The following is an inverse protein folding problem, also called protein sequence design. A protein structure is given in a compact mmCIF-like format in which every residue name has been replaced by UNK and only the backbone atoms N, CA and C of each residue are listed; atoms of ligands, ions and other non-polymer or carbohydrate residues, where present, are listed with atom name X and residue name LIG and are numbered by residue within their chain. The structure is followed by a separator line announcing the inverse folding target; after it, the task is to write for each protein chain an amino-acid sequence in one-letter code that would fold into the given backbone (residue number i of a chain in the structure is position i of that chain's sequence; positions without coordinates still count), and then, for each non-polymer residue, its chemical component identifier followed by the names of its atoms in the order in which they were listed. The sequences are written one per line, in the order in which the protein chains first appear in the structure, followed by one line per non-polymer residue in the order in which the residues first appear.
data_IF_914580298699
#
_entry.id   IF_914580298699
#
_cell.length_a   1.000
_cell.length_b   1.000
_cell.length_c   1.000
_cell.angle_alpha   90.00
_cell.angle_beta   90.00
_cell.angle_gamma   90.00
#
_symmetry.space_group_name_H-M   'P 1'
#
loop_
_entity.id
_entity.type
_entity.pdbx_description
1 polymer ?
#
# COMPACT_ATOMS: atom_id res chain seq x y z
N UNK A 1 -40.25 -5.91 15.61
CA UNK A 1 -39.30 -5.90 16.46
C UNK A 1 -39.00 -6.74 17.63
N UNK A 2 -38.03 -7.75 17.62
CA UNK A 2 -38.05 -8.62 19.12
C UNK A 2 -37.70 -7.43 20.48
N UNK A 3 -38.63 -8.05 21.21
CA UNK A 3 -38.38 -7.34 22.95
C UNK A 3 -37.09 -7.26 23.31
N UNK A 4 -36.30 -8.23 22.66
CA UNK A 4 -34.67 -8.54 22.80
C UNK A 4 -33.71 -7.12 21.88
N UNK A 5 -34.27 -6.63 20.96
CA UNK A 5 -33.47 -5.17 19.92
C UNK A 5 -34.05 -4.09 20.89
N UNK A 6 -35.42 -3.90 20.88
CA UNK A 6 -35.78 -2.86 21.94
C UNK A 6 -35.02 -2.82 23.50
N UNK A 7 -34.90 -3.87 23.74
CA UNK A 7 -34.10 -3.47 25.39
C UNK A 7 -32.79 -3.25 25.12
N UNK A 8 -32.01 -3.66 24.07
CA UNK A 8 -30.62 -3.82 24.04
C UNK A 8 -30.76 -1.96 23.11
N UNK A 9 -30.97 -0.85 22.41
CA UNK A 9 -31.30 -0.05 21.98
C UNK A 9 -31.84 0.91 23.06
N UNK A 10 -32.74 0.70 23.93
CA UNK A 10 -33.22 1.61 25.29
C UNK A 10 -31.61 1.37 26.16
N UNK A 11 -31.12 0.50 26.58
CA UNK A 11 -30.08 0.08 27.30
C UNK A 11 -28.88 1.34 26.94
N UNK A 12 -28.42 1.10 25.37
CA UNK A 12 -27.64 1.60 24.88
C UNK A 12 -27.65 2.95 24.70
N UNK A 13 -28.94 4.02 24.48
CA UNK A 13 -29.10 5.26 24.60
C UNK A 13 -29.52 5.69 26.17
N UNK A 14 -29.64 5.00 27.14
CA UNK A 14 -29.80 5.30 28.43
C UNK A 14 -28.37 5.91 29.28
N UNK A 15 -27.52 4.80 29.04
CA UNK A 15 -26.07 5.48 29.27
C UNK A 15 -25.28 6.47 28.12
N UNK A 16 -25.63 7.42 27.69
CA UNK A 16 -25.32 8.12 26.42
C UNK A 16 -23.41 7.82 26.67
N UNK A 17 -23.11 8.57 27.64
CA UNK A 17 -21.54 8.91 27.86
C UNK A 17 -20.90 7.32 27.45
N UNK A 18 -21.17 6.31 28.03
CA UNK A 18 -20.74 4.87 27.59
C UNK A 18 -20.91 4.66 26.61
N UNK A 19 -22.18 4.73 25.89
CA UNK A 19 -22.27 4.53 24.54
C UNK A 19 -20.80 5.26 23.41
N UNK A 20 -21.20 6.17 23.73
CA UNK A 20 -20.03 7.21 22.80
C UNK A 20 -18.75 6.54 23.24
N UNK A 21 -18.38 6.49 24.33
CA UNK A 21 -16.92 6.14 24.89
C UNK A 21 -16.78 4.55 23.78
N UNK A 22 -17.55 4.14 23.99
CA UNK A 22 -17.83 2.44 23.25
C UNK A 22 -17.43 2.73 22.04
N UNK A 23 -18.50 4.01 21.29
CA UNK A 23 -18.51 4.11 20.08
C UNK A 23 -16.65 4.53 19.30
N UNK A 24 -15.96 5.95 19.88
CA UNK A 24 -14.99 5.97 19.95
C UNK A 24 -14.31 5.30 20.36
N UNK A 25 -13.84 4.13 21.02
CA UNK A 25 -12.96 2.98 20.64
C UNK A 25 -13.62 2.03 19.68
N UNK A 26 -14.67 1.63 19.26
CA UNK A 26 -14.62 1.19 17.63
C UNK A 26 -14.33 1.71 16.32
N UNK A 27 -14.60 3.04 16.60
CA UNK A 27 -14.31 3.65 15.57
C UNK A 27 -12.85 4.23 15.65
N UNK A 28 -11.79 4.43 16.44
CA UNK A 28 -10.38 4.48 16.32
C UNK A 28 -10.02 3.38 16.13
N UNK A 29 -10.44 2.05 16.55
CA UNK A 29 -9.77 0.87 16.21
C UNK A 29 -10.22 0.83 14.80
N UNK A 30 -11.15 0.60 14.08
CA UNK A 30 -11.39 0.38 12.76
C UNK A 30 -10.43 1.26 11.99
N UNK A 31 -10.81 2.66 11.83
CA UNK A 31 -10.50 3.46 11.38
C UNK A 31 -8.50 3.29 11.09
N UNK A 32 -8.10 3.12 12.25
CA UNK A 32 -6.60 2.78 12.69
C UNK A 32 -6.30 1.96 11.57
N UNK A 33 -6.72 0.59 11.63
CA UNK A 33 -6.56 -0.83 11.04
C UNK A 33 -6.82 -0.96 9.32
N UNK A 34 -7.74 0.63 9.44
CA UNK A 34 -8.18 0.68 7.52
C UNK A 34 -6.89 1.43 7.24
N UNK A 35 -6.50 2.52 7.52
CA UNK A 35 -5.22 3.59 7.72
C UNK A 35 -4.24 2.69 7.65
N UNK A 36 -3.71 1.49 8.66
CA UNK A 36 -2.79 0.73 8.25
C UNK A 36 -2.80 -0.04 7.01
N UNK A 37 -3.71 -0.82 6.85
CA UNK A 37 -4.25 -1.75 5.62
C UNK A 37 -4.19 -0.82 4.48
N UNK A 38 -4.61 -0.08 4.34
CA UNK A 38 -4.83 0.65 3.16
C UNK A 38 -3.34 1.54 2.73
N UNK A 39 -2.22 1.80 3.86
CA UNK A 39 -0.96 1.90 3.65
C UNK A 39 -0.52 0.80 2.94
N UNK A 40 -0.81 -0.30 3.48
CA UNK A 40 0.41 -1.38 3.01
C UNK A 40 0.05 -2.13 1.61
N UNK A 41 -1.49 -1.83 1.68
CA UNK A 41 -1.85 -1.75 0.24
C UNK A 41 -1.55 -0.96 -1.15
N UNK A 42 -1.43 0.32 -0.39
CA UNK A 42 -0.53 1.01 -1.48
C UNK A 42 0.95 1.17 -1.24
N UNK A 43 1.66 0.89 -0.49
CA UNK A 43 2.82 0.33 -0.64
C UNK A 43 3.29 -0.27 -1.26
N UNK A 44 2.76 -1.86 -1.42
CA UNK A 44 2.27 -2.88 -2.26
C UNK A 44 2.21 -2.35 -3.66
N UNK A 45 1.27 -1.72 -4.39
CA UNK A 45 1.41 -0.72 -5.56
C UNK A 45 2.38 -0.22 -6.16
N UNK A 46 2.87 0.72 -5.25
CA UNK A 46 3.40 1.81 -5.55
C UNK A 46 4.74 0.88 -5.89
N UNK A 47 5.46 0.02 -4.95
CA UNK A 47 6.61 -0.64 -4.79
C UNK A 47 7.02 -1.31 -6.95
N UNK A 48 5.82 -1.53 -7.24
CA UNK A 48 5.81 -2.12 -8.19
C UNK A 48 5.63 -1.62 -9.86
N UNK A 49 5.06 -0.52 -9.40
CA UNK A 49 4.31 0.98 -10.83
C UNK A 49 5.40 0.78 -11.46
N UNK A 50 6.40 1.23 -11.48
CA UNK A 50 7.76 0.76 -13.15
C UNK A 50 8.04 -0.66 -13.56
N UNK A 51 7.65 -1.90 -12.40
CA UNK A 51 7.55 -2.98 -12.87
C UNK A 51 5.97 -3.53 -14.17
N UNK A 52 4.83 -2.41 -13.57
CA UNK A 52 4.02 -2.87 -13.95
C UNK A 52 3.35 -1.93 -15.23
N UNK A 53 4.33 -0.93 -15.17
CA UNK A 53 4.29 -0.24 -16.76
C UNK A 53 5.22 0.06 -17.62
N UNK A 54 6.38 -0.88 -17.68
CA UNK A 54 7.31 -1.92 -18.28
C UNK A 54 6.32 -2.60 -19.59
N UNK A 55 6.51 -1.87 -20.61
CA UNK A 55 6.12 -2.97 -21.81
C UNK A 55 6.91 -4.14 -21.63
N UNK A 56 7.27 -4.87 -21.41
CA UNK A 56 7.96 -6.29 -21.59
C UNK A 56 6.90 -7.52 -21.39
N UNK A 57 7.62 -8.97 -21.83
CA UNK A 57 7.30 -9.85 -21.10
C UNK A 57 7.97 -10.81 -20.47
N UNK A 58 9.15 -10.76 -20.30
CA UNK A 58 10.14 -11.35 -19.27
C UNK A 58 11.52 -10.13 -18.95
N UNK A 59 12.15 -10.08 -18.15
CA UNK A 59 12.98 -9.05 -17.44
C UNK A 59 14.63 -10.12 -17.02
N UNK A 60 15.38 -9.65 -17.13
CA UNK A 60 16.71 -9.86 -17.43
C UNK A 60 17.25 -9.27 -15.93
N UNK A 61 17.65 -9.68 -15.21
CA UNK A 61 18.32 -8.94 -14.02
C UNK A 61 19.38 -9.35 -13.33
N UNK A 62 20.25 -8.53 -12.57
CA UNK A 62 21.79 -8.84 -12.12
C UNK A 62 21.14 -10.26 -11.54
N UNK A 63 22.06 -11.19 -10.83
CA UNK A 63 22.19 -12.48 -9.73
C UNK A 63 22.09 -12.13 -8.59
N UNK A 64 20.97 -11.91 -7.84
CA UNK A 64 20.75 -11.65 -6.79
C UNK A 64 19.47 -10.40 -6.59
N UNK A 65 19.63 -9.76 -7.47
CA UNK A 65 18.82 -7.98 -7.56
C UNK A 65 17.36 -8.94 -6.73
N UNK A 66 17.13 -7.72 -5.89
CA UNK A 66 16.05 -8.23 -5.01
C UNK A 66 14.97 -7.34 -5.52
N UNK A 67 14.61 -6.19 -5.82
CA UNK A 67 13.75 -5.14 -6.66
C UNK A 67 13.92 -4.60 -7.89
N UNK A 68 13.18 -3.26 -8.08
CA UNK A 68 13.38 -2.54 -9.50
C UNK A 68 14.85 -1.81 -9.23
N UNK A 69 14.89 -0.84 -7.85
CA UNK A 69 15.50 0.01 -7.49
C UNK A 69 16.77 -0.41 -7.19
N UNK A 70 17.47 -2.00 -7.49
CA UNK A 70 19.04 -2.56 -7.15
C UNK A 70 19.90 -2.19 -7.94
N UNK A 71 20.60 -1.63 -7.41
CA UNK A 71 21.72 -0.80 -8.17
C UNK A 71 22.66 -1.45 -8.79
N UNK A 72 22.53 -2.78 -9.17
CA UNK A 72 23.81 -3.98 -9.30
C UNK A 72 23.36 -3.55 -10.80
N UNK A 73 24.74 -4.45 -11.70
CA UNK A 73 24.88 -3.97 -12.99
C UNK A 73 24.71 -5.32 -13.55
N UNK A 74 24.12 -4.97 -15.06
CA UNK A 74 24.95 -6.40 -15.82
C UNK A 74 25.45 -6.02 -17.57
N UNK A 75 25.95 -7.20 -17.28
CA UNK A 75 27.15 -6.88 -18.54
C UNK A 75 25.88 -6.81 -19.96
N UNK A 76 26.17 -5.66 -20.77
CA UNK A 76 25.37 -5.67 -21.96
C UNK A 76 25.61 -6.43 -23.33
N UNK A 77 26.73 -7.63 -23.31
CA UNK A 77 26.93 -8.48 -24.29
C UNK A 77 26.16 -9.72 -23.83
N UNK A 78 25.17 -9.56 -23.03
CA UNK A 78 23.97 -10.62 -22.13
C UNK A 78 23.12 -9.99 -23.39
N UNK A 79 22.88 -9.00 -24.15
CA UNK A 79 21.91 -8.16 -24.94
C UNK A 79 21.80 -9.01 -26.26
N UNK A 80 22.48 -8.90 -26.51
CA UNK A 80 23.00 -9.88 -27.68
C UNK A 80 23.16 -11.93 -27.73
N UNK A 81 23.52 -12.17 -26.71
CA UNK A 81 22.99 -13.53 -26.84
C UNK A 81 21.54 -13.95 -26.03
N UNK A 82 20.61 -13.03 -25.44
CA UNK A 82 19.69 -13.00 -24.96
C UNK A 82 18.44 -12.96 -26.60
N UNK A 83 18.92 -11.86 -27.17
CA UNK A 83 18.10 -11.19 -28.44
C UNK A 83 18.88 -12.33 -29.35
N UNK A 84 19.61 -13.01 -29.59
CA UNK A 84 19.88 -14.55 -30.49
C UNK A 84 18.52 -15.51 -30.13
N UNK A 85 17.97 -15.73 -28.73
CA UNK A 85 17.41 -16.63 -28.57
C UNK A 85 16.17 -16.92 -29.50
N UNK A 86 15.90 -17.58 -29.79
CA UNK A 86 14.72 -17.84 -30.71
C UNK A 86 13.28 -17.60 -29.74
N UNK A 87 12.03 -17.12 -30.56
CA UNK A 87 11.21 -16.62 -29.85
C UNK A 87 11.34 -14.96 -29.25
N UNK A 88 12.51 -13.99 -29.06
CA UNK A 88 12.47 -13.58 -28.41
C UNK A 88 12.34 -12.33 -29.28
N UNK A 89 11.78 -10.88 -29.20
CA UNK A 89 11.24 -10.27 -30.73
C UNK A 89 12.76 -8.81 -30.02
N UNK A 90 12.12 -8.29 -29.02
CA UNK A 90 13.71 -6.65 -28.76
C UNK A 90 14.13 -7.59 -27.37
N UNK A 91 15.58 -6.72 -27.31
CA UNK A 91 15.99 -6.50 -26.17
C UNK A 91 16.72 -5.45 -25.44
N UNK A 92 15.78 -4.42 -24.89
CA UNK A 92 15.65 -3.75 -24.41
C UNK A 92 16.86 -3.24 -22.94
N UNK A 93 17.93 -2.12 -23.08
CA UNK A 93 18.38 -2.20 -21.67
C UNK A 93 17.69 -1.08 -20.96
N UNK A 94 17.96 -1.06 -19.67
CA UNK A 94 17.40 -0.30 -18.73
C UNK A 94 18.57 0.08 -18.10
N UNK A 95 18.39 1.66 -17.57
CA UNK A 95 19.32 2.35 -16.65
C UNK A 95 19.04 3.04 -15.84
N UNK A 96 18.96 2.61 -14.52
CA UNK A 96 18.56 3.38 -13.46
C UNK A 96 19.54 3.76 -12.37
N UNK A 97 19.34 4.99 -11.50
CA UNK A 97 19.92 4.88 -10.47
C UNK A 97 20.02 6.54 -9.91
N UNK A 98 20.25 6.61 -8.53
CA UNK A 98 19.93 7.69 -7.94
C UNK A 98 21.14 9.06 -8.57
N UNK A 99 21.22 10.33 -8.18
CA UNK A 99 21.64 11.41 -8.66
C UNK A 99 20.98 12.30 -7.88
N UNK A 100 21.67 13.42 -8.14
CA UNK A 100 21.43 14.91 -7.47
C UNK A 100 21.10 15.75 -8.58
N UNK A 101 19.83 15.96 -8.37
CA UNK A 101 19.17 17.29 -8.98
C UNK A 101 19.05 18.78 -8.17
N UNK A 102 20.15 19.64 -8.87
CA UNK A 102 20.09 20.95 -8.40
C UNK A 102 19.38 21.87 -8.60
N UNK A 103 18.86 22.83 -7.70
CA UNK A 103 17.96 24.07 -8.01
C UNK A 103 18.66 24.94 -8.17
N UNK A 104 18.25 26.01 -9.00
CA UNK A 104 18.44 27.54 -9.21
C UNK A 104 18.95 27.95 -8.01
N UNK A 105 18.40 27.95 -6.92
CA UNK A 105 18.12 28.00 -5.22
C UNK A 105 20.03 27.57 -4.56
N UNK A 106 20.49 26.50 -5.79
CA UNK A 106 22.14 25.54 -5.41
C UNK A 106 21.43 24.59 -4.03
N UNK A 107 20.45 24.44 -3.96
CA UNK A 107 19.48 23.51 -3.21
C UNK A 107 19.83 22.17 -3.96
N UNK A 108 20.40 21.13 -3.31
CA UNK A 108 20.11 19.71 -3.76
C UNK A 108 19.11 19.03 -3.50
N UNK A 109 18.51 18.08 -4.45
CA UNK A 109 17.44 16.93 -3.75
C UNK A 109 18.05 15.57 -4.80
N UNK A 110 17.95 14.55 -4.00
CA UNK A 110 17.91 13.24 -4.36
C UNK A 110 16.96 13.07 -5.40
N UNK A 111 17.07 12.57 -6.57
CA UNK A 111 16.53 11.94 -7.68
C UNK A 111 16.76 10.23 -8.11
N UNK A 112 15.80 10.22 -8.52
CA UNK A 112 15.93 8.49 -9.30
C UNK A 112 15.47 9.00 -10.68
N UNK A 113 17.11 8.36 -11.08
CA UNK A 113 16.87 8.44 -13.00
C UNK A 113 16.27 6.90 -12.96
N UNK A 114 15.61 7.00 -14.33
CA UNK A 114 14.77 5.94 -15.44
C UNK A 114 15.48 6.49 -16.80
N UNK A 115 16.60 5.61 -17.71
CA UNK A 115 17.12 5.91 -18.40
C UNK A 115 16.43 4.97 -19.93
N UNK A 116 15.47 5.59 -20.33
CA UNK A 116 14.49 5.20 -21.31
C UNK A 116 14.98 5.42 -23.00
N UNK A 117 15.09 4.13 -23.60
CA UNK A 117 14.63 3.68 -25.26
C UNK A 117 13.93 3.82 -25.74
N UNK A 118 13.18 4.92 -26.06
CA UNK A 118 12.31 5.49 -26.43
C UNK A 118 11.63 4.87 -28.18
N UNK A 119 13.01 4.50 -29.19
CA UNK A 119 12.86 3.91 -30.14
C UNK A 119 12.06 2.46 -30.19
N UNK A 120 12.10 1.78 -29.21
CA UNK A 120 12.24 -0.14 -28.98
C UNK A 120 11.24 -0.22 -28.06
N UNK A 121 10.60 0.64 -27.50
CA UNK A 121 9.72 0.80 -26.39
C UNK A 121 10.26 0.36 -24.71
N UNK A 122 9.78 -0.51 -24.35
CA UNK A 122 9.60 -0.86 -22.57
C UNK A 122 9.35 -0.07 -22.39
N UNK A 123 10.02 0.62 -21.12
CA UNK A 123 9.64 1.24 -19.46
C UNK A 123 9.55 3.02 -20.55
N UNK A 124 8.81 3.79 -20.86
CA UNK A 124 8.46 4.82 -20.86
C UNK A 124 7.76 5.67 -19.96
N UNK A 125 7.68 6.84 -19.93
CA UNK A 125 6.71 7.79 -18.72
C UNK A 125 5.61 7.28 -19.63
N UNK A 126 4.35 7.54 -18.47
CA UNK A 126 2.97 7.27 -18.67
C UNK A 126 1.81 8.66 -18.56
N UNK A 127 1.22 8.90 -18.30
CA UNK A 127 0.08 9.41 -18.38
C UNK A 127 0.67 10.93 -18.09
N UNK A 128 1.16 11.10 -19.12
CA UNK A 128 1.55 12.81 -20.01
C UNK A 128 1.04 13.65 -19.74
N UNK A 129 0.81 14.69 -19.12
CA UNK A 129 -0.23 15.65 -19.28
C UNK A 129 0.15 16.93 -19.85
N UNK A 130 1.59 16.87 -19.75
CA UNK A 130 2.15 18.31 -20.49
C UNK A 130 2.99 18.03 -21.47
N UNK A 131 3.20 18.22 -22.49
CA UNK A 131 4.49 18.37 -23.03
C UNK A 131 4.38 17.19 -24.17
N UNK A 132 5.92 16.72 -24.73
CA UNK A 132 6.15 15.36 -25.24
C UNK A 132 6.74 14.41 -24.80
N UNK A 133 6.69 13.57 -24.67
CA UNK A 133 7.33 12.47 -24.22
C UNK A 133 8.84 12.09 -25.35
N UNK A 134 8.53 11.94 -26.57
CA UNK A 134 9.23 11.89 -27.48
C UNK A 134 10.09 12.92 -27.40
N UNK A 135 10.13 13.91 -27.22
CA UNK A 135 11.34 14.94 -26.97
C UNK A 135 12.51 14.77 -25.85
N UNK A 136 12.26 13.83 -25.14
CA UNK A 136 13.35 13.24 -24.34
C UNK A 136 14.66 11.98 -25.46
N UNK A 137 13.87 12.35 -26.50
CA UNK A 137 15.52 11.75 -27.03
C UNK A 137 16.45 13.06 -27.95
N UNK A 138 16.20 14.32 -27.30
CA UNK A 138 16.92 15.11 -27.30
C UNK A 138 18.28 15.00 -25.80
N UNK A 139 18.89 15.53 -25.87
CA UNK A 139 20.05 15.50 -25.27
C UNK A 139 19.05 16.57 -23.78
N UNK A 140 19.78 16.41 -22.60
CA UNK A 140 19.91 17.13 -21.84
C UNK A 140 18.21 17.45 -21.38
N UNK A 141 17.25 16.83 -21.89
CA UNK A 141 15.95 16.55 -21.60
C UNK A 141 15.41 15.81 -20.48
N UNK A 142 14.60 16.31 -19.66
CA UNK A 142 14.06 15.21 -18.80
C UNK A 142 12.44 15.31 -18.67
N UNK A 143 11.77 14.43 -18.45
CA UNK A 143 9.96 14.17 -17.67
C UNK A 143 10.16 14.23 -16.30
N UNK A 144 8.94 14.93 -15.66
CA UNK A 144 8.97 15.23 -14.23
C UNK A 144 7.85 15.23 -13.85
N UNK A 145 7.33 14.46 -12.74
CA UNK A 145 5.90 14.07 -12.08
C UNK A 145 5.42 15.39 -11.56
N UNK A 146 4.28 15.49 -11.94
CA UNK A 146 3.87 17.41 -11.28
C UNK A 146 3.68 16.87 -9.51
N UNK A 147 3.47 15.83 -9.03
CA UNK A 147 3.34 16.04 -7.64
C UNK A 147 4.87 16.21 -6.61
N UNK A 148 5.64 16.27 -7.81
CA UNK A 148 7.21 16.66 -7.02
C UNK A 148 7.45 18.11 -7.59
N UNK A 149 6.91 19.12 -8.23
CA UNK A 149 6.84 20.06 -8.85
C UNK A 149 7.36 21.20 -7.49
N UNK A 150 7.01 20.97 -6.18
CA UNK A 150 7.70 22.32 -5.85
C UNK A 150 9.13 21.53 -5.00
N UNK A 151 8.88 20.05 -4.86
CA UNK A 151 10.30 19.96 -4.62
C UNK A 151 11.56 20.03 -5.16
N UNK A 152 11.17 20.10 -6.40
CA UNK A 152 12.20 20.27 -7.88
C UNK A 152 12.06 21.09 -8.32
N UNK A 153 11.62 22.07 -7.55
CA UNK A 153 11.50 24.13 -8.14
C UNK A 153 11.10 24.20 -9.88
N UNK A 154 10.04 22.96 -10.06
CA UNK A 154 9.39 22.95 -11.43
C UNK A 154 8.49 23.80 -11.81
N UNK A 155 8.14 24.73 -12.43
CA UNK A 155 6.97 25.43 -12.72
C UNK A 155 6.16 24.90 -13.81
N UNK A 156 6.93 24.24 -14.66
CA UNK A 156 6.15 23.53 -16.07
C UNK A 156 6.85 23.35 -17.14
N UNK A 157 6.61 23.26 -18.23
CA UNK A 157 7.80 22.73 -19.25
C UNK A 157 8.41 24.10 -20.35
N UNK A 158 9.67 23.60 -19.75
CA UNK A 158 10.85 24.44 -19.95
C UNK A 158 11.55 25.12 -18.66
N UNK A 159 11.30 24.38 -17.83
CA UNK A 159 12.20 24.73 -16.53
C UNK A 159 13.05 24.11 -16.61
N UNK A 160 14.09 24.57 -15.86
CA UNK A 160 15.82 24.17 -16.00
C UNK A 160 16.21 23.58 -14.60
N UNK A 161 16.94 22.58 -14.55
CA UNK A 161 17.67 22.34 -13.10
C UNK A 161 19.00 21.91 -13.65
N UNK A 162 19.82 21.74 -13.13
CA UNK A 162 21.29 20.79 -13.10
C UNK A 162 21.53 19.58 -12.61
N UNK A 163 21.84 18.60 -13.07
CA UNK A 163 22.68 17.40 -12.61
C UNK A 163 24.12 17.21 -12.97
N UNK A 164 24.46 16.95 -11.93
CA UNK A 164 26.20 16.63 -12.78
C UNK A 164 26.58 17.47 -13.50
N UNK A 165 26.37 19.08 -13.16
CA UNK A 165 27.32 19.94 -14.04
C UNK A 165 26.81 19.85 -15.40
N UNK A 166 25.70 19.26 -15.51
CA UNK A 166 24.84 19.42 -17.02
C UNK A 166 23.38 20.39 -16.83
N UNK A 167 23.17 21.52 -16.81
CA UNK A 167 22.01 22.08 -17.30
C UNK A 167 20.79 20.99 -18.33
N UNK A 168 19.77 20.57 -17.82
CA UNK A 168 18.77 19.89 -18.26
C UNK A 168 17.47 20.71 -18.09
N UNK A 169 16.67 20.36 -19.20
CA UNK A 169 14.88 21.16 -19.47
C UNK A 169 14.24 20.26 -19.27
N UNK A 170 12.75 20.33 -18.69
CA UNK A 170 11.87 19.94 -18.48
C UNK A 170 10.78 19.53 -19.99
N UNK A 171 10.63 19.05 -20.37
CA UNK A 171 9.95 18.73 -21.71
C UNK A 171 8.77 17.85 -21.77
N UNK A 172 8.72 17.23 -20.74
CA UNK A 172 7.47 16.62 -20.20
C UNK A 172 6.83 16.33 -18.93
N UNK A 173 5.39 16.32 -18.69
CA UNK A 173 5.12 16.56 -17.44
C UNK A 173 4.18 15.22 -16.96
N UNK A 174 4.47 14.42 -16.36
CA UNK A 174 3.37 12.91 -15.97
C UNK A 174 2.94 14.20 -14.69
N UNK A 175 1.62 12.41 -14.77
CA UNK A 175 0.97 12.91 -12.99
C UNK A 175 0.30 11.84 -13.04
N UNK A 176 0.74 11.32 -11.44
CA UNK A 176 0.64 10.46 -10.59
C UNK A 176 1.44 9.37 -10.63
N UNK A 177 3.01 9.59 -11.36
CA UNK A 177 4.17 8.53 -11.38
C UNK A 177 4.93 9.00 -10.30
N UNK A 178 4.95 8.18 -8.85
CA UNK A 178 5.26 8.80 -7.77
C UNK A 178 6.03 7.90 -7.08
N UNK A 179 7.35 7.59 -6.53
CA UNK A 179 7.89 6.65 -5.59
C UNK A 179 7.39 6.56 -4.36
N UNK A 180 7.43 5.24 -3.87
CA UNK A 180 7.05 5.45 -2.53
C UNK A 180 8.09 5.67 -1.52
N UNK A 181 9.08 5.45 -1.89
CA UNK A 181 10.49 6.04 -1.41
C UNK A 181 10.64 7.78 -1.14
N UNK A 182 9.25 8.61 -2.06
CA UNK A 182 9.49 9.74 -1.57
C UNK A 182 10.11 10.42 -3.03
N UNK A 183 11.18 10.11 -3.11
CA UNK A 183 12.28 10.35 -4.35
C UNK A 183 11.47 10.59 -5.59
N UNK A 184 12.24 11.48 -6.44
CA UNK A 184 11.22 11.67 -7.52
C UNK A 184 11.92 10.76 -8.88
N UNK A 185 10.81 10.23 -9.38
CA UNK A 185 11.57 9.64 -10.75
C UNK A 185 11.17 10.64 -11.62
N UNK A 186 13.25 10.56 -12.61
CA UNK A 186 13.10 11.21 -13.68
C UNK A 186 13.77 10.85 -14.96
N UNK A 187 12.64 10.54 -16.02
CA UNK A 187 12.79 10.30 -17.15
C UNK A 187 13.14 11.23 -18.04
N UNK A 188 14.60 10.02 -18.76
CA UNK A 188 15.45 10.10 -19.88
C UNK A 188 15.58 9.59 -20.74
N UNK A 189 16.38 10.37 -21.51
CA UNK A 189 17.02 9.27 -22.72
C UNK A 189 18.38 8.04 -21.91
N UNK A 190 18.15 7.07 -22.62
CA UNK A 190 19.38 6.36 -21.93
C UNK A 190 20.88 7.07 -22.10
N UNK A 191 21.16 7.40 -22.59
CA UNK A 191 22.75 7.77 -22.74
C UNK A 191 23.10 8.95 -22.07
N UNK A 192 21.80 9.92 -21.82
CA UNK A 192 21.67 10.99 -20.68
C UNK A 192 21.50 10.17 -19.28
N UNK A 193 20.93 9.35 -19.05
CA UNK A 193 20.87 8.17 -17.81
C UNK A 193 22.40 7.81 -17.41
N UNK A 194 22.80 7.47 -18.52
CA UNK A 194 24.26 6.58 -18.49
C UNK A 194 25.40 7.63 -17.91
N UNK A 195 24.97 9.01 -18.17
CA UNK A 195 26.13 10.20 -17.66
C UNK A 195 25.44 10.92 -16.10
N UNK A 196 24.38 10.62 -15.78
CA UNK A 196 23.89 11.00 -15.06
C UNK A 196 23.64 10.21 -13.23
N UNK A 197 23.74 8.96 -13.91
CA UNK A 197 23.85 7.64 -12.75
C UNK A 197 25.37 7.46 -12.74
N UNK A 198 26.26 7.70 -13.25
CA UNK A 198 27.58 7.37 -13.82
C UNK A 198 27.77 5.66 -14.17
N UNK A 199 26.99 5.52 -14.58
CA UNK A 199 26.80 3.81 -15.19
C UNK A 199 27.84 3.56 -16.61
N UNK A 200 28.61 2.61 -16.69
CA UNK A 200 29.47 2.51 -17.81
C UNK A 200 28.53 2.23 -19.00
N UNK A 201 29.38 2.52 -20.43
CA UNK A 201 28.34 2.19 -21.63
C UNK A 201 28.24 0.88 -21.71
N UNK A 202 29.13 -0.27 -21.04
CA UNK A 202 28.64 -1.72 -21.44
C UNK A 202 27.81 -1.86 -20.34
N UNK A 203 27.39 -1.64 -19.23
CA UNK A 203 26.71 -1.70 -18.00
C UNK A 203 25.48 -1.53 -18.23
N UNK A 204 24.08 -2.33 -17.80
CA UNK A 204 22.77 -1.56 -17.58
C UNK A 204 22.46 -2.35 -16.19
N UNK A 205 21.25 -2.04 -15.69
CA UNK A 205 20.55 -2.54 -14.50
C UNK A 205 19.90 -3.51 -15.01
N UNK A 206 19.17 -3.34 -15.65
CA UNK A 206 18.45 -4.45 -16.22
C UNK A 206 18.05 -4.86 -17.66
N UNK A 207 17.67 -5.79 -18.69
CA UNK A 207 16.69 -5.77 -19.97
C UNK A 207 15.61 -6.35 -19.77
N UNK A 208 15.29 -5.28 -20.75
CA UNK A 208 13.16 -5.67 -21.00
C UNK A 208 13.54 -6.58 -22.33
N UNK A 209 13.22 -7.77 -22.27
CA UNK A 209 12.75 -8.88 -23.12
C UNK A 209 11.34 -8.61 -23.96
N UNK A 210 11.18 -8.59 -24.93
CA UNK A 210 9.87 -8.77 -25.80
C UNK A 210 9.85 -10.23 -26.46
N UNK A 211 8.38 -10.61 -26.49
CA UNK A 211 8.59 -11.45 -27.67
C UNK A 211 7.81 -11.66 -28.23
N UNK A 212 8.14 -11.89 -29.56
CA UNK A 212 7.53 -12.52 -30.61
C UNK A 212 5.60 -12.81 -30.74
N UNK A 213 5.24 -11.86 -30.94
CA UNK A 213 3.99 -12.37 -30.95
C UNK A 213 3.74 -13.86 -31.66
N UNK A 214 3.09 -14.64 -30.55
CA UNK A 214 2.65 -16.10 -30.45
C UNK A 214 3.79 -16.79 -29.85
N UNK A 215 5.04 -16.68 -29.43
CA UNK A 215 6.13 -17.10 -29.06
C UNK A 215 5.55 -17.65 -27.89
N UNK A 216 5.57 -19.34 -27.45
CA UNK A 216 5.47 -19.66 -26.38
C UNK A 216 6.32 -19.04 -25.01
N UNK A 217 6.06 -18.19 -24.26
CA UNK A 217 6.39 -17.77 -23.18
C UNK A 217 7.72 -18.60 -22.16
N UNK A 218 6.78 -20.07 -22.03
CA UNK A 218 7.13 -20.82 -20.81
C UNK A 218 9.00 -21.49 -21.57
N UNK A 219 8.75 -21.68 -22.82
CA UNK A 219 9.96 -22.26 -23.59
C UNK A 219 10.76 -21.14 -23.88
N UNK A 220 10.24 -19.96 -24.33
CA UNK A 220 11.35 -19.04 -23.80
C UNK A 220 12.15 -18.49 -23.03
N UNK A 221 11.23 -18.73 -21.59
CA UNK A 221 11.51 -18.45 -20.53
C UNK A 221 12.98 -19.76 -19.94
N UNK A 222 12.47 -20.74 -20.10
CA UNK A 222 13.55 -22.11 -19.99
C UNK A 222 14.49 -22.10 -20.55
N UNK A 223 14.55 -22.01 -21.66
CA UNK A 223 15.77 -21.60 -23.03
C UNK A 223 16.48 -20.34 -22.55
N UNK A 224 15.93 -19.24 -21.71
CA UNK A 224 16.78 -17.94 -21.69
C UNK A 224 17.31 -18.35 -19.92
N UNK A 225 16.49 -19.10 -18.93
CA UNK A 225 17.59 -19.37 -17.91
C UNK A 225 18.77 -20.67 -18.05
N UNK A 226 18.06 -21.17 -18.92
CA UNK A 226 19.60 -22.16 -19.35
C UNK A 226 20.82 -21.58 -20.06
N UNK A 227 20.63 -20.55 -20.69
CA UNK A 227 21.54 -19.74 -21.63
C UNK A 227 22.14 -18.70 -20.77
N UNK A 228 21.60 -18.03 -20.17
CA UNK A 228 21.97 -16.54 -19.35
C UNK A 228 22.60 -17.18 -18.04
N UNK A 229 24.26 -17.13 -18.08
CA UNK A 229 25.23 -16.95 -16.62
C UNK A 229 25.16 -15.93 -15.86
N UNK A 230 24.88 -16.01 -14.96
CA UNK A 230 25.53 -14.33 -14.00
C UNK A 230 24.52 -13.60 -13.63
N UNK A 231 23.47 -13.86 -14.39
CA UNK A 231 22.17 -13.11 -14.91
C UNK A 231 20.57 -13.65 -14.23
N UNK A 232 19.54 -13.76 -13.95
CA UNK A 232 18.14 -14.30 -13.84
C UNK A 232 17.64 -13.67 -14.73
N UNK A 233 16.43 -14.12 -15.16
CA UNK A 233 15.39 -14.77 -15.81
C UNK A 233 14.33 -14.78 -15.04
N UNK A 234 13.70 -13.66 -15.36
CA UNK A 234 12.53 -13.71 -14.07
C UNK A 234 11.67 -13.01 -15.54
N UNK A 235 9.96 -13.52 -15.17
CA UNK A 235 8.89 -12.82 -15.73
C UNK A 235 8.64 -12.21 -14.50
N UNK A 236 7.53 -11.01 -15.59
CA UNK A 236 6.92 -9.98 -14.94
C UNK A 236 6.27 -9.98 -13.62
N UNK A 237 5.55 -10.66 -13.63
CA UNK A 237 4.98 -11.46 -11.98
C UNK A 237 5.89 -11.95 -10.88
N UNK A 238 6.84 -12.81 -10.89
CA UNK A 238 7.80 -12.98 -10.28
C UNK A 238 8.87 -11.81 -10.08
N UNK A 239 9.16 -10.56 -10.76
CA UNK A 239 10.23 -9.65 -10.65
C UNK A 239 9.24 -8.70 -9.48
N UNK A 240 7.70 -8.95 -10.54
CA UNK A 240 6.62 -7.75 -9.53
C UNK A 240 6.62 -8.47 -7.86
N UNK A 241 6.42 -9.48 -7.77
CA UNK A 241 6.36 -10.46 -6.54
C UNK A 241 7.36 -10.43 -5.24
N UNK A 242 8.69 -10.07 -6.17
CA UNK A 242 10.23 -10.03 -5.61
C UNK A 242 10.39 -9.25 -5.09
N UNK A 243 10.30 -8.05 -5.80
CA UNK A 243 10.48 -6.53 -5.08
C UNK A 243 9.12 -6.04 -4.31
N UNK A 244 8.08 -6.15 -4.49
CA UNK A 244 6.96 -6.17 -3.32
C UNK A 244 7.70 -6.96 -2.09
N UNK A 245 8.35 -8.20 -1.85
CA UNK A 245 8.17 -9.08 -0.85
C UNK A 245 9.44 -8.31 -0.09
N UNK A 246 10.91 -8.09 -0.67
CA UNK A 246 11.96 -7.05 -0.42
C UNK A 246 11.31 -5.76 0.53
N UNK A 247 10.23 -5.08 -0.28
CA UNK A 247 9.86 -3.67 0.13
C UNK A 247 9.16 -4.06 1.70
N UNK A 248 8.12 -5.28 1.40
CA UNK A 248 7.05 -5.41 2.56
C UNK A 248 7.76 -6.08 3.41
N UNK A 249 8.41 -6.71 3.59
CA UNK A 249 9.11 -7.70 4.16
C UNK A 249 10.43 -7.74 4.10
N UNK A 250 10.99 -7.57 3.88
CA UNK A 250 12.73 -7.13 3.47
C UNK A 250 12.97 -6.21 4.63
N UNK A 251 12.90 -4.86 4.10
CA UNK A 251 12.61 -3.48 5.30
C UNK A 251 12.02 -3.44 6.08
N UNK A 252 11.03 -4.32 6.59
CA UNK A 252 10.54 -4.45 7.90
C UNK A 252 9.47 -3.24 7.25
N UNK A 253 9.28 -2.91 6.48
CA UNK A 253 8.21 -1.28 6.43
C UNK A 253 6.88 -1.94 6.67
N UNK A 254 6.12 -2.89 5.89
CA UNK A 254 5.06 -3.92 5.90
C UNK A 254 4.61 -4.59 7.04
N UNK A 255 5.88 -4.98 7.56
CA UNK A 255 5.93 -5.42 9.09
C UNK A 255 5.40 -4.55 9.80
N UNK A 256 6.24 -3.12 10.25
CA UNK A 256 5.56 -2.04 10.81
C UNK A 256 3.97 -1.64 10.73
N UNK A 257 3.46 -1.98 9.74
CA UNK A 257 2.46 -1.30 9.00
C UNK A 257 1.58 -2.34 9.79
N UNK A 258 1.80 -3.98 9.54
CA UNK A 258 1.30 -5.19 9.79
C UNK A 258 0.72 -4.75 11.46
N UNK A 259 1.82 -4.49 12.48
CA UNK A 259 2.04 -4.28 13.79
C UNK A 259 1.25 -3.64 14.37
N UNK A 260 0.82 -2.71 13.45
CA UNK A 260 -0.05 -1.26 13.83
C UNK A 260 -1.16 -1.47 13.71
N UNK A 261 -1.83 -2.49 12.28
CA UNK A 261 -2.74 -2.39 12.48
C UNK A 261 -3.61 -3.72 13.53
N UNK A 262 -2.47 -4.91 14.18
CA UNK A 262 -2.48 -6.07 15.26
C UNK A 262 -3.21 -4.76 16.59
N UNK A 263 -2.30 -4.10 16.44
CA UNK A 263 -2.18 -3.35 18.22
C UNK A 263 -3.95 -2.39 18.03
N UNK A 264 -4.14 -1.82 16.35
CA UNK A 264 -5.72 -1.58 16.51
C UNK A 264 -6.32 -2.17 16.52
N UNK A 265 -6.47 -3.47 16.55
CA UNK A 265 -7.64 -4.81 16.89
C UNK A 265 -7.41 -4.99 18.30
N UNK A 266 -6.33 -5.02 19.15
CA UNK A 266 -6.20 -5.14 19.98
C UNK A 266 -6.42 -4.08 21.12
N UNK A 267 -6.22 -2.89 20.89
CA UNK A 267 -7.30 -1.47 21.85
C UNK A 267 -7.95 -1.54 21.29
N UNK A 268 -8.69 -2.04 20.43
CA UNK A 268 -10.20 -1.83 20.23
C UNK A 268 -10.84 -2.74 21.11
N UNK A 269 -10.72 -3.97 20.39
CA UNK A 269 -10.83 -5.15 21.77
C UNK A 269 -11.19 -5.10 23.23
N UNK A 270 -9.95 -4.24 23.49
CA UNK A 270 -9.66 -4.00 25.22
C UNK A 270 -10.77 -2.80 25.48
N UNK A 271 -11.05 -1.84 24.84
CA UNK A 271 -11.80 -1.04 25.02
C UNK A 271 -13.02 -1.30 24.92
N UNK A 272 -13.53 -2.46 24.24
CA UNK A 272 -15.02 -2.39 23.74
C UNK A 272 -15.74 -3.40 24.93
N UNK A 273 -14.37 -4.72 25.31
CA UNK A 273 -14.51 -5.46 26.49
C UNK A 273 -14.63 -4.42 27.83
N UNK A 274 -14.10 -3.64 28.08
CA UNK A 274 -14.11 -3.11 29.45
C UNK A 274 -15.33 -2.23 29.39
N UNK A 275 -15.71 -1.48 28.43
CA UNK A 275 -17.51 -0.79 28.16
C UNK A 275 -18.26 -1.60 28.23
N UNK A 276 -17.97 -2.71 27.52
CA UNK A 276 -19.55 -3.81 27.73
C UNK A 276 -19.78 -4.42 29.06
N UNK A 277 -18.14 -4.46 29.55
CA UNK A 277 -18.39 -5.43 31.65
C UNK A 277 -18.55 -4.35 32.32
N UNK A 278 -18.38 -2.80 31.72
CA UNK A 278 -18.85 -2.22 32.93
C UNK A 278 -20.33 -1.53 32.72
N UNK A 279 -20.83 -1.61 31.45
CA UNK A 279 -22.40 -1.47 31.01
C UNK A 279 -23.04 -2.68 31.98
N UNK A 280 -22.78 -4.00 31.31
CA UNK A 280 -23.05 -5.10 32.24
C UNK A 280 -23.05 -5.05 33.27
N UNK A 281 -22.29 -4.59 33.84
CA UNK A 281 -22.03 -5.20 35.71
C UNK A 281 -23.07 -3.72 36.46
N UNK A 282 -23.09 -2.64 35.84
CA UNK A 282 -24.47 -1.45 36.36
C UNK A 282 -25.39 -2.46 36.38
N UNK A 283 -25.92 -2.57 35.08
CA UNK A 283 -27.26 -3.52 34.98
C UNK A 283 -27.37 -4.78 35.43
N UNK A 284 -26.73 -5.13 36.27
CA UNK A 284 -26.82 -6.28 37.25
C UNK A 284 -28.49 -6.36 37.91
N UNK A 285 -28.47 -5.64 38.70
CA UNK A 285 -29.50 -5.42 39.23
C UNK A 285 -30.95 -5.90 38.36
N UNK A 286 -31.03 -5.08 37.42
CA UNK A 286 -31.71 -5.19 36.24
C UNK A 286 -31.92 -7.10 35.73
N UNK A 287 -31.02 -7.72 35.46
CA UNK A 287 -30.41 -8.92 35.22
C UNK A 287 -31.05 -9.55 36.20
N UNK A 288 -30.99 -9.36 37.00
CA UNK A 288 -30.84 -10.28 38.61
C UNK A 288 -32.74 -10.07 39.00
N UNK A 289 -33.43 -9.11 38.54
CA UNK A 289 -34.93 -8.89 38.72
C UNK A 289 -35.46 -9.69 37.57
N UNK A 290 -34.87 -9.27 36.38
CA UNK A 290 -35.33 -10.25 34.96
C UNK A 290 -35.04 -11.75 35.55
N UNK A 291 -34.22 -12.72 35.85
CA UNK A 291 -34.20 -14.31 36.45
C UNK A 291 -34.84 -14.27 37.35
N UNK A 292 -35.40 -13.39 38.50
CA UNK A 292 -36.15 -13.87 39.30
C UNK A 292 -37.42 -13.39 38.65
N UNK A 293 -37.69 -13.15 37.71
CA UNK A 293 -39.17 -13.22 36.69
C UNK A 293 -39.05 -14.29 36.18
N UNK A 294 -37.97 -15.32 35.95
CA UNK A 294 -38.26 -16.39 34.79
C UNK A 294 -37.36 -16.15 33.76
N UNK A 295 -36.70 -15.47 33.56
CA UNK A 295 -35.83 -14.91 32.64
C UNK A 295 -34.60 -15.90 32.03
N UNK A 296 -34.23 -16.81 30.87
CA UNK A 296 -33.22 -17.97 31.05
C UNK A 296 -32.11 -16.89 30.90
N UNK A 297 -30.62 -17.27 31.05
CA UNK A 297 -29.48 -16.62 31.04
C UNK A 297 -29.29 -16.76 29.81
N UNK A 298 -30.04 -17.55 28.24
CA UNK A 298 -29.73 -17.00 26.98
C UNK A 298 -30.25 -15.78 26.82
N UNK A 299 -31.50 -15.00 27.65
CA UNK A 299 -31.87 -14.04 27.39
C UNK A 299 -31.20 -13.17 27.55
N UNK A 300 -30.07 -12.77 28.62
CA UNK A 300 -29.29 -11.76 29.08
C UNK A 300 -28.10 -12.11 27.63
N UNK A 301 -27.68 -13.21 27.62
CA UNK A 301 -26.53 -13.27 26.60
C UNK A 301 -26.72 -12.47 25.36
N UNK A 302 -28.03 -12.90 24.56
CA UNK A 302 -28.56 -12.25 23.77
C UNK A 302 -28.75 -10.67 23.69
N UNK A 303 -29.38 -10.16 24.43
CA UNK A 303 -29.42 -8.69 25.19
C UNK A 303 -28.11 -8.22 24.71
N UNK A 304 -27.08 -8.63 25.28
CA UNK A 304 -25.75 -8.12 25.37
C UNK A 304 -24.47 -8.21 24.12
N UNK A 305 -24.61 -9.79 23.19
CA UNK A 305 -24.43 -10.08 22.07
C UNK A 305 -25.43 -8.86 21.42
N UNK A 306 -26.72 -8.40 21.18
CA UNK A 306 -27.18 -7.70 20.17
C UNK A 306 -26.80 -5.65 20.50
N UNK A 307 -26.38 -6.13 21.56
CA UNK A 307 -25.85 -4.62 21.86
C UNK A 307 -24.76 -4.01 21.69
N UNK A 308 -23.62 -5.41 21.54
CA UNK A 308 -22.47 -5.58 20.72
C UNK A 308 -22.53 -5.57 19.24
N UNK A 309 -23.34 -5.98 18.46
CA UNK A 309 -23.72 -5.71 16.96
C UNK A 309 -24.20 -4.65 16.84
N UNK A 310 -24.89 -3.89 17.45
CA UNK A 310 -25.78 -2.57 17.31
C UNK A 310 -23.96 -1.44 17.22
N UNK A 311 -23.46 -1.49 17.91
CA UNK A 311 -21.95 -0.97 18.44
C UNK A 311 -21.32 -1.36 17.43
N UNK A 312 -21.13 -2.10 16.83
CA UNK A 312 -20.22 -2.88 16.05
C UNK A 312 -21.11 -2.32 14.37
N UNK A 313 -22.22 -1.67 13.95
CA UNK A 313 -22.56 -1.67 12.62
C UNK A 313 -22.85 0.43 12.88
N UNK A 314 -22.96 0.24 13.75
CA UNK A 314 -22.76 1.72 14.17
C UNK A 314 -21.92 2.79 13.98
N UNK A 315 -20.46 2.01 14.76
CA UNK A 315 -19.13 2.34 15.17
C UNK A 315 -18.44 2.04 13.21
N UNK A 316 -18.80 1.27 12.51
CA UNK A 316 -18.50 0.94 11.55
C UNK A 316 -18.54 1.76 10.02
N UNK A 317 -19.88 2.07 10.24
CA UNK A 317 -20.56 2.63 9.83
C UNK A 317 -19.62 4.63 9.55
N UNK A 318 -19.47 4.68 10.85
CA UNK A 318 -18.91 5.80 11.16
C UNK A 318 -17.08 6.23 11.24
N UNK A 319 -16.73 4.95 11.09
CA UNK A 319 -15.58 4.94 10.86
C UNK A 319 -15.29 4.59 9.13
N UNK A 320 -15.98 3.91 8.23
CA UNK A 320 -16.18 3.87 7.14
C UNK A 320 -16.21 5.33 6.48
N UNK A 321 -17.28 6.26 7.27
CA UNK A 321 -17.18 7.62 6.76
C UNK A 321 -15.78 8.11 6.62
N UNK A 322 -15.57 8.47 8.06
CA UNK A 322 -14.26 9.01 8.32
C UNK A 322 -12.94 8.52 7.45
N UNK A 323 -12.74 7.12 7.29
CA UNK A 323 -11.63 6.50 6.49
C UNK A 323 -12.00 7.21 5.00
N UNK A 324 -12.70 7.40 4.16
CA UNK A 324 -13.33 7.71 3.05
C UNK A 324 -12.96 9.37 3.19
N UNK A 325 -13.07 10.08 4.26
CA UNK A 325 -12.59 11.38 4.52
C UNK A 325 -10.98 11.12 3.96
N UNK A 326 -10.34 10.56 4.93
CA UNK A 326 -9.05 10.33 4.61
C UNK A 326 -8.26 9.67 3.45
N UNK A 327 -9.29 8.80 2.86
CA UNK A 327 -8.58 8.66 1.70
C UNK A 327 -8.76 9.75 0.61
N UNK A 328 -9.69 10.45 0.39
CA UNK A 328 -9.93 11.54 -0.21
C UNK A 328 -8.89 13.05 0.22
N UNK A 329 -8.23 12.86 1.29
CA UNK A 329 -7.80 13.87 1.61
C UNK A 329 -5.73 13.76 1.54
N UNK A 330 -5.91 12.52 1.59
CA UNK A 330 -4.97 11.94 1.25
C UNK A 330 -4.38 11.52 -0.17
N UNK A 331 -5.03 11.10 -0.80
CA UNK A 331 -4.93 10.67 -2.51
C UNK A 331 -4.21 11.63 -3.06
N UNK A 332 -3.73 12.88 -2.76
CA UNK A 332 -2.52 13.80 -3.53
C UNK A 332 -1.23 13.62 -2.79
N UNK A 333 -0.94 13.01 -1.78
CA UNK A 333 -0.19 12.95 -0.48
C UNK A 333 0.78 11.90 -1.34
N UNK A 334 2.20 11.52 -1.13
CA UNK A 334 3.43 10.93 -1.42
C UNK A 334 2.77 9.53 -1.34
N UNK A 335 2.18 9.08 -0.14
CA UNK A 335 1.46 7.67 -0.01
C UNK A 335 0.34 7.85 0.16
N UNK A 336 -0.56 7.16 -1.26
CA UNK A 336 -2.26 7.13 -1.15
C UNK A 336 -2.54 5.98 0.16
N UNK A 337 -3.85 6.25 0.63
CA UNK A 337 -4.37 4.91 1.03
C UNK A 337 -5.23 4.25 0.00
N UNK A 338 -5.06 3.15 -0.30
CA UNK A 338 -6.04 2.15 -1.11
C UNK A 338 -6.60 1.80 -0.31
N UNK A 339 -8.50 1.66 -0.86
CA UNK A 339 -9.00 0.92 0.23
C UNK A 339 -9.86 0.36 -1.01
N UNK A 340 -9.30 -1.04 -1.08
CA UNK A 340 -10.90 -2.01 -1.80
C UNK A 340 -11.98 -2.10 -1.06
N UNK A 341 -12.87 -3.13 -2.11
CA UNK A 341 -13.82 -3.17 -1.60
C UNK A 341 -13.65 -4.58 -0.65
N UNK A 342 -12.71 -5.39 -1.13
CA UNK A 342 -12.29 -6.21 -0.47
C UNK A 342 -11.85 -6.20 1.39
N UNK A 343 -11.49 -4.86 1.36
CA UNK A 343 -10.83 -4.80 2.59
C UNK A 343 -11.85 -4.03 3.72
N UNK A 344 -12.96 -2.98 2.45
CA UNK A 344 -13.85 -2.66 3.91
C UNK A 344 -14.94 -4.00 4.11
N UNK A 345 -14.94 -5.02 3.33
CA UNK A 345 -15.98 -6.09 3.72
C UNK A 345 -15.12 -7.46 4.86
N UNK A 346 -13.28 -6.91 5.03
CA UNK A 346 -12.75 -7.95 5.76
C UNK A 346 -12.80 -6.85 7.02
N UNK A 347 -12.93 -5.84 6.98
CA UNK A 347 -13.15 -4.73 7.94
C UNK A 347 -14.58 -5.29 8.49
N UNK A 348 -15.47 -4.97 8.13
CA UNK A 348 -16.89 -5.17 8.37
C UNK A 348 -16.95 -6.30 9.72
N UNK A 349 -16.33 -7.38 8.76
CA UNK A 349 -16.17 -8.74 9.61
C UNK A 349 -15.25 -8.61 10.72
N UNK A 350 -14.37 -8.24 10.79
CA UNK A 350 -13.54 -7.85 11.86
C UNK A 350 -14.09 -7.07 12.72
N UNK A 351 -14.75 -5.81 12.56
CA UNK A 351 -15.62 -5.28 13.51
C UNK A 351 -16.33 -6.14 14.32
N UNK A 352 -17.33 -6.48 13.22
CA UNK A 352 -18.50 -7.61 14.44
C UNK A 352 -17.17 -9.14 15.08
N UNK A 353 -16.30 -9.30 14.57
CA UNK A 353 -15.87 -10.10 15.37
C UNK A 353 -15.12 -9.20 17.01
N UNK A 354 -14.27 -8.59 16.39
CA UNK A 354 -14.11 -7.99 17.87
C UNK A 354 -15.52 -7.68 18.95
N UNK A 355 -16.20 -7.07 18.25
CA UNK A 355 -17.29 -6.72 19.14
C UNK A 355 -17.88 -7.60 19.95
N UNK A 356 -18.05 -9.13 19.31
CA UNK A 356 -18.52 -10.34 19.77
C UNK A 356 -17.88 -11.21 20.64
N UNK A 357 -16.46 -10.72 20.20
CA UNK A 357 -15.52 -11.23 21.36
C UNK A 357 -15.79 -10.78 22.84
N UNK A 358 -15.82 -9.19 22.46
CA UNK A 358 -15.52 -8.31 23.74
C UNK A 358 -16.97 -9.05 24.52
N UNK A 359 -18.02 -9.03 24.16
CA UNK A 359 -19.24 -9.08 24.84
C UNK A 359 -19.31 -10.63 25.00
N UNK A 360 -18.27 -11.75 24.50
CA UNK A 360 -18.10 -12.92 25.36
C UNK A 360 -17.33 -12.61 26.50
N UNK A 361 -16.41 -12.19 26.18
CA UNK A 361 -15.97 -11.97 27.40
C UNK A 361 -16.11 -10.99 28.87
N UNK A 362 -17.35 -9.95 28.53
CA UNK A 362 -18.26 -9.38 29.17
C UNK A 362 -18.96 -10.14 30.06
N UNK A 363 -20.13 -11.10 29.39
CA UNK A 363 -20.53 -12.58 30.05
C UNK A 363 -20.05 -13.00 31.00
N UNK A 364 -18.83 -13.99 30.63
CA UNK A 364 -18.04 -14.77 31.07
C UNK A 364 -17.80 -14.24 32.56
N UNK A 365 -17.38 -12.71 32.54
CA UNK A 365 -16.66 -11.96 33.81
C UNK A 365 -18.26 -11.92 34.69
N UNK A 366 -19.37 -11.84 34.02
CA UNK A 366 -20.14 -11.67 34.85
C UNK A 366 -21.22 -12.48 35.71
N UNK A 367 -21.13 -13.68 34.59
CA UNK A 367 -21.68 -14.84 35.45
C UNK A 367 -20.73 -15.04 36.22
N UNK A 368 -19.56 -15.14 36.65
CA UNK A 368 -18.93 -15.46 37.74
C UNK A 368 -19.19 -14.96 38.68
N UNK A 369 -19.67 -13.24 38.84
CA UNK A 369 -20.30 -12.59 40.15
C UNK A 369 -21.02 -13.34 40.77
N UNK A 370 -21.30 -13.78 41.88
CA UNK A 370 -22.33 -14.62 42.87
C UNK A 370 -23.55 -13.37 43.19
N UNK A 371 -24.49 -14.12 42.61
CA UNK A 371 -25.92 -13.66 43.23
C UNK A 371 -26.41 -12.31 44.10
N UNK A 372 -25.72 -13.46 45.48
CA UNK A 372 -25.79 -13.25 46.98
C UNK A 372 -25.44 -11.85 47.15
N UNK A 373 -24.03 -11.79 46.71
CA UNK A 373 -23.32 -10.33 46.63
C UNK A 373 -24.08 -9.31 46.48
N UNK A 374 -25.36 -9.13 45.24
CA UNK A 374 -25.94 -8.24 44.90
C UNK A 374 -27.51 -8.04 45.50
N UNK A 375 -28.06 -9.09 46.62
CA UNK A 375 -28.78 -8.85 47.81
C UNK A 375 -28.38 -8.20 48.76
N UNK A 376 -27.02 -8.64 49.14
CA UNK A 376 -26.74 -7.64 50.69
C UNK A 376 -26.14 -6.76 50.90
N UNK A 377 -26.19 -5.78 49.70
CA UNK A 377 -26.39 -4.53 50.11
C UNK A 377 -27.61 -3.58 50.08
#
# INVERSE_FOLDING_TARGET
MSLTLTLASRNLLHDRLRFIATLVGIVFSVVLVMIQMGLFLGFGHMVSTMIDHASTDLWVVPKGAKCFEDPSLLDLKLRDRVAATNGVATVIPLVIGFSDWRLDSGEMTPVFMVGVDLRDGGLRPWNVVEGNAQALSQHDTVAVDRSYFERLGVTGIGSTAEIRGRRVKVVAITDGIRSFTTTPYIFVDLKSARTYTGTPPDRANNLLVRLNNGADRENVLQALRAQVTGAEVLTTDEFRSRSRSFWLFGTGAGAALFAGALLGVIVGTVIVAQTLYSSTKDHLNEFATLRAMGSSNGYIYRVIIYQALLNAVIGFCIATGIGALVVEITAKSALPIVITPWLIAALAVLTVVMCVASAIGAIVRVVRIDPATVFMR
#
